data_IF_627310242844
#
_entry.id   IF_627310242844
#
_cell.length_a   1.000
_cell.length_b   1.000
_cell.length_c   1.000
_cell.angle_alpha   90.00
_cell.angle_beta   90.00
_cell.angle_gamma   90.00
#
_symmetry.space_group_name_H-M   'P 1'
#
loop_
_entity.id
_entity.type
_entity.pdbx_description
1 polymer ?
#
# COMPACT_ATOMS: atom_id res chain seq x y z
N UNK A 1 -2.92 8.22 -13.99
CA UNK A 1 -3.87 6.75 -14.43
C UNK A 1 -2.13 5.91 -15.12
N UNK A 2 -0.89 6.99 -15.68
CA UNK A 2 -0.05 6.13 -16.01
C UNK A 2 1.56 5.50 -15.38
N UNK A 3 1.12 6.54 -13.96
CA UNK A 3 1.97 6.47 -13.50
C UNK A 3 2.84 4.54 -12.91
N UNK A 4 1.85 3.76 -12.94
CA UNK A 4 1.52 2.61 -12.45
C UNK A 4 2.54 1.44 -13.36
N UNK A 5 2.61 1.95 -14.86
CA UNK A 5 2.57 1.67 -16.23
C UNK A 5 3.99 1.99 -16.05
N UNK A 6 4.64 3.24 -16.57
CA UNK A 6 5.71 3.35 -16.26
C UNK A 6 6.60 3.30 -15.15
N UNK A 7 6.34 3.35 -13.94
CA UNK A 7 7.17 2.57 -12.78
C UNK A 7 7.38 1.04 -12.91
N UNK A 8 6.10 0.26 -13.54
CA UNK A 8 6.34 -0.90 -14.26
C UNK A 8 7.25 -1.12 -14.93
N UNK A 9 7.22 -0.71 -16.39
CA UNK A 9 8.17 -0.46 -17.02
C UNK A 9 9.58 -0.56 -17.22
N UNK A 10 10.13 0.81 -16.07
CA UNK A 10 10.96 0.92 -16.13
C UNK A 10 12.29 -0.48 -15.69
N UNK A 11 11.93 -0.82 -14.42
CA UNK A 11 12.94 -2.13 -14.58
C UNK A 11 13.14 -3.43 -16.14
N UNK A 12 12.08 -3.44 -16.61
CA UNK A 12 12.06 -4.15 -18.06
C UNK A 12 12.83 -3.32 -19.21
N UNK A 13 12.73 -2.25 -19.11
CA UNK A 13 13.89 -1.20 -20.29
C UNK A 13 15.26 -1.80 -19.93
N UNK A 14 15.40 -1.53 -18.43
CA UNK A 14 16.99 -1.24 -17.59
C UNK A 14 17.33 -2.27 -18.31
N UNK A 15 16.52 -3.95 -18.13
CA UNK A 15 16.92 -5.13 -18.62
C UNK A 15 16.85 -5.15 -19.89
N UNK A 16 16.21 -4.80 -20.78
CA UNK A 16 16.37 -5.15 -22.36
C UNK A 16 15.38 -6.34 -22.25
N UNK A 17 14.35 -6.62 -21.05
CA UNK A 17 13.78 -8.20 -21.45
C UNK A 17 12.26 -7.79 -21.16
N UNK A 18 11.31 -8.29 -21.43
CA UNK A 18 9.57 -8.38 -20.55
C UNK A 18 9.54 -9.16 -19.25
N UNK A 19 10.39 -10.17 -18.97
CA UNK A 19 9.93 -11.39 -17.94
C UNK A 19 11.54 -11.27 -17.56
N UNK A 20 11.42 -10.82 -15.74
CA UNK A 20 12.30 -10.44 -14.67
C UNK A 20 12.05 -11.46 -13.79
N UNK A 21 12.93 -12.35 -12.78
CA UNK A 21 12.91 -12.34 -11.64
C UNK A 21 12.09 -11.25 -10.77
N UNK A 22 10.96 -12.01 -9.74
CA UNK A 22 10.57 -11.00 -9.06
C UNK A 22 11.09 -10.38 -8.11
N UNK A 23 12.99 -11.08 -7.66
CA UNK A 23 13.34 -10.20 -6.68
C UNK A 23 14.45 -10.00 -7.30
N UNK A 24 14.86 -9.58 -8.70
CA UNK A 24 15.52 -8.85 -9.60
C UNK A 24 14.68 -7.52 -9.91
N UNK A 25 13.39 -7.60 -10.06
CA UNK A 25 12.23 -6.36 -10.37
C UNK A 25 12.21 -5.54 -8.81
N UNK A 26 12.17 -6.41 -7.83
CA UNK A 26 12.12 -5.57 -6.53
C UNK A 26 13.40 -4.50 -6.23
N UNK A 27 14.57 -5.60 -6.07
CA UNK A 27 15.85 -4.90 -6.49
C UNK A 27 16.33 -3.91 -7.25
N UNK A 28 15.79 -3.99 -8.55
CA UNK A 28 15.82 -2.30 -9.65
C UNK A 28 15.10 -1.67 -9.38
N UNK A 29 14.00 -1.37 -8.29
CA UNK A 29 13.06 -0.36 -7.81
C UNK A 29 13.79 0.04 -6.69
N UNK A 30 14.05 -0.56 -6.04
CA UNK A 30 14.65 -0.40 -4.40
C UNK A 30 16.15 -0.21 -4.14
N UNK A 31 17.07 -0.44 -4.85
CA UNK A 31 18.38 -0.46 -5.11
C UNK A 31 18.70 0.25 -6.38
N UNK A 32 18.65 -0.17 -7.55
CA UNK A 32 19.01 0.82 -8.63
C UNK A 32 18.44 2.23 -9.03
N UNK A 33 17.35 2.20 -9.03
CA UNK A 33 16.05 3.25 -9.12
C UNK A 33 16.18 4.18 -7.60
N UNK A 34 16.40 3.56 -6.77
CA UNK A 34 16.17 3.91 -4.88
C UNK A 34 14.64 4.69 -5.47
N UNK A 35 13.56 4.22 -5.54
CA UNK A 35 12.60 4.87 -5.94
C UNK A 35 11.52 4.47 -4.82
N UNK A 36 11.80 3.43 -4.54
CA UNK A 36 11.04 2.47 -3.22
C UNK A 36 11.98 1.81 -1.87
N UNK A 37 11.21 1.97 -0.57
CA UNK A 37 11.98 0.61 -0.38
C UNK A 37 11.88 -0.91 -0.24
N UNK A 38 12.60 -1.57 -0.08
CA UNK A 38 11.97 -3.20 -0.27
C UNK A 38 10.69 -3.62 -0.30
N UNK A 39 10.05 -3.63 1.12
CA UNK A 39 8.23 -3.12 1.18
C UNK A 39 7.33 -2.50 0.31
N UNK A 40 7.92 -1.91 0.00
CA UNK A 40 6.96 -1.23 -0.91
C UNK A 40 7.35 -1.55 -2.44
N UNK A 41 8.63 -1.75 -2.93
CA UNK A 41 8.27 -2.26 -3.92
C UNK A 41 7.72 -3.70 -4.18
N UNK A 42 7.66 -4.13 -3.02
CA UNK A 42 7.01 -5.93 -3.16
C UNK A 42 4.90 -5.59 -3.42
N UNK A 43 4.67 -4.26 -2.60
CA UNK A 43 3.51 -3.86 -2.54
C UNK A 43 3.12 -3.58 -3.87
N UNK A 44 4.11 -2.56 -4.52
CA UNK A 44 3.97 -1.79 -6.17
C UNK A 44 3.84 -3.35 -6.99
N UNK A 45 4.64 -4.35 -6.53
CA UNK A 45 4.61 -5.51 -7.52
C UNK A 45 3.11 -6.19 -7.49
N UNK A 46 2.55 -6.00 -6.14
CA UNK A 46 1.17 -7.12 -5.77
C UNK A 46 0.12 -6.26 -6.61
N UNK A 47 0.55 -5.11 -6.35
CA UNK A 47 -0.70 -3.79 -7.15
C UNK A 47 -0.70 -3.72 -8.73
N UNK A 48 0.70 -4.02 -9.14
CA UNK A 48 0.62 -4.04 -10.68
C UNK A 48 0.03 -5.18 -11.51
N UNK A 49 0.26 -6.35 -10.60
CA UNK A 49 -0.49 -7.46 -10.83
C UNK A 49 -1.87 -7.50 -10.69
N UNK A 50 -2.08 -7.14 -9.40
CA UNK A 50 -3.95 -6.54 -9.44
C UNK A 50 -4.04 -6.04 -10.54
N UNK A 51 -3.79 -4.48 -10.80
CA UNK A 51 -4.47 -4.12 -12.33
C UNK A 51 -3.66 -4.50 -13.57
N UNK A 52 -3.19 -6.26 -13.19
CA UNK A 52 -3.63 -6.75 -15.13
C UNK A 52 -2.26 -5.99 -15.92
N UNK A 53 -0.89 -4.89 -15.28
CA UNK A 53 -0.40 -4.28 -15.81
C UNK A 53 0.85 -5.42 -15.97
N UNK A 54 1.37 -6.80 -14.79
CA UNK A 54 2.30 -7.61 -15.03
C UNK A 54 1.17 -8.62 -14.70
N UNK A 55 2.19 -10.07 -15.08
CA UNK A 55 1.75 -11.39 -14.30
C UNK A 55 3.16 -12.25 -13.33
N UNK A 56 2.61 -13.17 -12.91
CA UNK A 56 3.31 -13.99 -12.06
C UNK A 56 3.19 -14.99 -12.53
N UNK A 57 4.27 -15.56 -13.42
CA UNK A 57 4.06 -16.74 -13.67
C UNK A 57 5.37 -17.85 -13.61
N UNK A 58 5.42 -19.13 -12.63
CA UNK A 58 6.78 -19.82 -12.23
C UNK A 58 7.65 -18.60 -11.34
N UNK A 59 7.42 -17.84 -10.60
CA UNK A 59 8.53 -17.31 -9.83
C UNK A 59 9.00 -16.18 -10.94
N UNK A 60 8.78 -15.77 -12.18
CA UNK A 60 8.83 -14.58 -12.50
C UNK A 60 7.97 -13.44 -12.86
N UNK A 61 8.21 -12.14 -13.47
CA UNK A 61 7.58 -11.13 -13.83
C UNK A 61 7.50 -10.90 -15.25
N UNK A 62 6.51 -11.01 -15.63
CA UNK A 62 6.14 -10.96 -17.28
C UNK A 62 4.95 -9.47 -17.55
N UNK A 63 5.58 -8.75 -18.52
CA UNK A 63 4.64 -7.35 -18.98
C UNK A 63 4.11 -7.79 -19.60
N UNK A 64 2.17 -7.16 -19.43
CA UNK A 64 1.44 -7.62 -19.92
C UNK A 64 1.14 -6.12 -20.91
N UNK A 65 1.94 -5.46 -21.80
CA UNK A 65 2.39 -4.31 -22.48
C UNK A 65 3.55 -4.63 -23.16
N UNK A 66 3.70 -3.73 -24.36
CA UNK A 66 4.66 -4.06 -25.20
C UNK A 66 5.65 -2.75 -24.59
N UNK A 67 6.92 -3.28 -24.30
CA UNK A 67 8.32 -2.42 -23.96
C UNK A 67 8.19 -1.13 -25.12
N UNK A 68 8.01 -0.91 -25.91
CA UNK A 68 8.54 -0.25 -27.39
C UNK A 68 7.43 1.05 -26.88
N UNK A 69 6.29 0.93 -26.72
CA UNK A 69 5.26 1.52 -26.74
C UNK A 69 5.07 2.25 -25.49
N UNK A 70 6.22 2.45 -24.45
CA UNK A 70 5.63 2.95 -23.13
C UNK A 70 6.99 3.89 -23.02
N UNK A 71 6.73 5.03 -23.67
CA UNK A 71 7.44 6.43 -23.46
C UNK A 71 7.15 6.83 -21.70
N UNK A 72 8.85 6.47 -21.00
CA UNK A 72 8.82 6.90 -19.49
C UNK A 72 9.04 8.49 -19.63
N UNK A 73 8.61 9.77 -19.11
CA UNK A 73 8.95 11.02 -19.14
C UNK A 73 10.68 10.96 -18.38
N UNK A 74 11.49 11.74 -18.82
CA UNK A 74 12.71 12.15 -18.59
C UNK A 74 12.79 12.71 -16.94
N UNK A 75 13.05 12.05 -15.60
CA UNK A 75 13.31 12.57 -14.93
C UNK A 75 11.86 11.79 -13.77
N UNK A 76 10.98 11.05 -14.59
CA UNK A 76 10.46 10.42 -13.82
C UNK A 76 10.08 9.88 -12.55
N UNK A 77 9.59 10.25 -11.30
CA UNK A 77 9.90 9.62 -9.80
C UNK A 77 8.17 9.21 -9.65
N UNK A 78 7.60 8.08 -9.37
CA UNK A 78 6.66 7.50 -8.74
C UNK A 78 6.27 8.14 -7.51
N UNK A 79 5.13 8.79 -7.13
CA UNK A 79 5.04 8.65 -5.69
C UNK A 79 4.66 7.35 -5.05
N UNK A 80 5.43 7.02 -4.11
CA UNK A 80 5.35 5.67 -3.36
C UNK A 80 4.30 5.72 -2.48
N UNK A 81 3.79 6.55 -1.69
CA UNK A 81 2.81 7.11 -1.22
C UNK A 81 0.92 6.12 -1.48
N UNK A 82 1.49 6.11 -2.89
CA UNK A 82 -0.02 5.25 -3.66
C UNK A 82 0.75 4.13 -3.53
N UNK A 83 1.49 3.16 -3.83
CA UNK A 83 2.00 2.18 -3.45
C UNK A 83 2.33 1.66 -1.97
N UNK A 84 1.96 2.35 -0.83
CA UNK A 84 2.21 2.10 0.71
C UNK A 84 0.89 1.35 1.21
N UNK A 85 1.14 0.32 1.72
CA UNK A 85 0.00 -0.24 2.63
C UNK A 85 -0.49 0.28 3.48
N UNK A 86 -1.46 1.36 3.31
CA UNK A 86 -2.04 2.33 4.32
C UNK A 86 -2.08 1.61 5.83
N UNK A 87 -1.42 2.39 6.14
CA UNK A 87 -1.74 2.16 7.65
C UNK A 87 -2.66 1.52 8.30
N UNK A 88 -2.87 0.85 9.57
CA UNK A 88 -3.89 -0.08 9.92
C UNK A 88 -5.01 1.47 10.57
N UNK A 89 -4.66 2.45 10.93
CA UNK A 89 -5.09 3.50 11.37
C UNK A 89 -6.09 3.85 10.19
N UNK A 90 -5.52 4.28 8.99
CA UNK A 90 -5.84 5.07 7.66
C UNK A 90 -6.71 3.79 7.20
N UNK A 91 -7.13 2.56 6.91
CA UNK A 91 -7.56 1.28 6.76
C UNK A 91 -9.22 1.53 7.91
N UNK A 92 -8.93 1.81 9.58
CA UNK A 92 -10.23 1.72 10.07
C UNK A 92 -11.04 3.16 9.72
N UNK A 93 -10.30 4.23 9.32
CA UNK A 93 -10.99 5.32 9.25
C UNK A 93 -11.79 5.08 8.00
N UNK A 94 -11.59 4.92 6.89
CA UNK A 94 -11.89 4.32 5.62
C UNK A 94 -12.85 3.44 5.70
N UNK A 95 -12.94 2.51 6.48
CA UNK A 95 -14.33 1.71 6.93
C UNK A 95 -14.80 1.88 7.20
N UNK A 96 -15.08 2.42 8.37
CA UNK A 96 -15.80 3.50 8.78
C UNK A 96 -16.58 4.44 8.42
N UNK A 97 -15.72 5.02 7.44
CA UNK A 97 -16.56 6.26 6.46
C UNK A 97 -17.52 5.46 5.38
N UNK A 98 -16.79 4.71 5.45
CA UNK A 98 -17.26 3.77 4.13
C UNK A 98 -18.86 3.08 4.72
N UNK A 99 -18.82 2.84 5.97
CA UNK A 99 -19.93 2.09 6.44
C UNK A 99 -20.93 3.35 6.74
N UNK A 100 -20.90 4.05 7.83
CA UNK A 100 -21.19 5.16 7.96
C UNK A 100 -21.84 6.61 7.25
N UNK A 101 -20.99 6.84 6.08
CA UNK A 101 -21.16 8.12 5.81
C UNK A 101 -20.82 9.13 6.64
N UNK A 102 -20.20 8.90 7.62
CA UNK A 102 -19.01 10.25 8.43
C UNK A 102 -18.20 10.48 7.58
N UNK A 103 -17.74 11.88 7.79
CA UNK A 103 -16.80 12.39 7.34
C UNK A 103 -15.44 11.92 8.61
N UNK A 104 -14.57 12.06 7.86
CA UNK A 104 -13.11 11.82 8.20
C UNK A 104 -12.30 12.30 10.11
N UNK A 105 -12.34 13.77 9.28
CA UNK A 105 -13.01 14.67 10.65
C UNK A 105 -13.16 14.20 12.17
N UNK A 106 -14.93 13.66 11.69
CA UNK A 106 -15.36 13.40 13.05
C UNK A 106 -15.04 12.00 13.49
N UNK A 107 -14.39 11.50 12.48
CA UNK A 107 -14.14 9.72 12.87
C UNK A 107 -12.81 9.90 14.38
N UNK A 108 -12.27 10.83 13.11
CA UNK A 108 -10.80 10.89 14.03
C UNK A 108 -10.73 11.36 15.48
N UNK A 109 -11.67 12.34 15.36
CA UNK A 109 -12.65 13.07 16.21
C UNK A 109 -13.18 11.90 17.73
N UNK A 110 -13.23 11.04 17.09
CA UNK A 110 -14.11 10.49 17.76
C UNK A 110 -12.90 9.26 18.95
N UNK A 111 -12.06 9.00 17.87
CA UNK A 111 -10.76 8.16 18.30
C UNK A 111 -9.86 8.73 19.42
N UNK A 112 -9.79 10.03 19.06
CA UNK A 112 -8.84 10.88 19.99
C UNK A 112 -10.01 11.01 21.10
N UNK A 113 -10.92 11.62 20.98
CA UNK A 113 -11.68 11.26 22.69
C UNK A 113 -11.60 10.19 23.25
N UNK A 114 -11.84 9.21 23.00
CA UNK A 114 -11.16 8.14 23.83
C UNK A 114 -10.30 8.06 24.35
N UNK A 115 -9.39 8.31 23.21
CA UNK A 115 -7.71 8.25 23.33
C UNK A 115 -7.56 8.99 24.73
N UNK A 116 -7.56 10.36 25.07
CA UNK A 116 -7.92 10.99 26.06
C UNK A 116 -8.85 10.22 27.08
N UNK A 117 -10.11 9.80 27.09
CA UNK A 117 -10.65 9.22 28.13
C UNK A 117 -10.00 7.88 28.89
N UNK A 118 -9.42 7.48 27.92
CA UNK A 118 -8.46 6.37 28.51
C UNK A 118 -7.46 6.79 28.97
N UNK A 119 -6.72 8.34 28.94
CA UNK A 119 -5.26 8.65 29.70
C UNK A 119 -4.14 7.98 28.65
N UNK A 120 -4.82 8.14 27.34
CA UNK A 120 -3.83 7.54 26.34
C UNK A 120 -2.83 5.79 26.55
N UNK A 121 -3.56 5.13 27.09
CA UNK A 121 -3.02 3.80 27.36
C UNK A 121 -3.06 2.83 26.20
N UNK A 122 -3.72 3.40 25.32
CA UNK A 122 -4.10 2.39 23.84
C UNK A 122 -3.53 2.81 22.80
N UNK A 123 -3.31 2.21 21.80
CA UNK A 123 -2.60 3.04 21.01
C UNK A 123 -3.75 3.10 19.73
N UNK A 124 -3.73 4.25 18.71
CA UNK A 124 -4.49 4.42 18.05
C UNK A 124 -5.00 3.71 17.28
N UNK A 125 -4.67 2.52 17.02
CA UNK A 125 -5.09 1.23 15.97
C UNK A 125 -6.35 0.83 17.30
N UNK A 126 -5.62 0.30 18.04
CA UNK A 126 -7.10 -0.07 19.02
C UNK A 126 -7.62 0.46 19.21
N UNK A 127 -7.74 1.82 19.95
CA UNK A 127 -8.92 2.52 19.63
C UNK A 127 -9.76 2.91 18.60
N UNK A 128 -8.87 2.81 17.43
CA UNK A 128 -9.48 2.64 16.01
C UNK A 128 -10.61 1.55 16.07
N UNK A 129 -9.95 0.07 16.27
CA UNK A 129 -10.56 -0.89 16.35
C UNK A 129 -12.02 -0.61 17.05
N UNK A 130 -11.70 -0.28 18.34
CA UNK A 130 -13.38 -0.23 19.38
C UNK A 130 -13.87 0.70 18.59
N UNK A 131 -13.57 1.99 18.15
CA UNK A 131 -14.76 2.52 17.44
C UNK A 131 -15.13 2.19 16.10
N UNK A 132 -14.46 1.35 15.12
CA UNK A 132 -15.04 0.30 14.24
C UNK A 132 -16.08 -0.08 14.72
N UNK A 133 -16.09 -1.14 15.44
CA UNK A 133 -16.76 -1.98 16.30
C UNK A 133 -18.04 -1.52 16.64
N UNK A 134 -17.91 0.15 17.36
CA UNK A 134 -18.94 0.74 17.88
C UNK A 134 -20.01 1.44 16.79
N UNK A 135 -19.33 1.14 15.47
CA UNK A 135 -20.33 2.27 14.26
C UNK A 135 -20.58 0.80 13.17
N UNK A 136 -20.16 -0.31 13.44
CA UNK A 136 -20.58 -1.60 13.33
C UNK A 136 -19.72 -2.40 11.64
N UNK A 137 -18.49 -1.05 11.88
CA UNK A 137 -17.68 -1.15 10.71
C UNK A 137 -16.54 -2.63 10.67
N UNK A 138 -17.00 -3.67 10.14
CA UNK A 138 -15.80 -4.96 9.70
C UNK A 138 -14.61 -3.99 9.59
N UNK A 139 -13.85 -4.88 10.97
CA UNK A 139 -12.19 -4.49 11.09
C UNK A 139 -11.64 -6.05 11.56
N UNK A 140 -11.98 -6.64 11.33
CA UNK A 140 -11.24 -8.14 11.82
C UNK A 140 -10.47 -8.87 11.41
N UNK A 141 -9.99 -8.21 10.27
CA UNK A 141 -8.52 -8.54 9.76
C UNK A 141 -7.74 -7.72 9.77
N UNK A 142 -8.04 -6.42 10.19
CA UNK A 142 -6.76 -5.57 10.89
C UNK A 142 -6.11 -6.12 12.28
N UNK A 143 -7.09 -6.37 13.27
CA UNK A 143 -6.52 -7.26 14.53
C UNK A 143 -5.67 -7.82 14.22
N UNK A 144 -5.04 -8.65 13.36
CA UNK A 144 -3.79 -9.24 13.82
C UNK A 144 -2.44 -8.04 13.37
N UNK A 145 -2.87 -7.33 12.51
CA UNK A 145 -1.91 -6.63 11.99
C UNK A 145 -1.61 -5.34 13.60
N UNK A 146 -2.68 -5.04 13.94
CA UNK A 146 -2.94 -4.07 14.94
C UNK A 146 -2.36 -5.07 16.23
N UNK A 147 -2.36 -5.75 16.73
CA UNK A 147 -1.95 -6.22 17.84
C UNK A 147 -0.13 -6.72 17.55
N UNK A 148 0.46 -6.78 16.45
CA UNK A 148 1.91 -7.08 16.28
C UNK A 148 2.48 -5.41 16.32
N UNK A 149 1.84 -4.67 15.91
CA UNK A 149 1.86 -3.15 15.89
C UNK A 149 2.30 -2.88 17.46
N UNK A 150 1.39 -3.60 18.52
CA UNK A 150 1.09 -3.04 19.63
C UNK A 150 2.62 -3.57 20.35
N UNK A 151 2.66 -4.40 20.07
CA UNK A 151 4.17 -5.84 20.52
C UNK A 151 5.39 -4.99 20.34
N UNK A 152 5.71 -4.26 19.07
CA UNK A 152 6.66 -3.26 18.80
C UNK A 152 7.21 -2.44 18.94
N UNK A 153 5.78 -1.41 20.25
CA UNK A 153 5.75 -0.22 20.82
C UNK A 153 7.21 -0.04 22.24
#
# INVERSE_FOLDING_TARGET
MNDILFTAAQPFKRKGTDCLKESEFVMALSMDLNWFKPGIAKAFVQAAVDNGIIIREGGMLKALFNLEDVEIPMGFKPDASVFQEKEVFEQIVDRIMANTGLEKQKIVASINKKRNETAGLFTIEVLGILVAQEHGAQVDDLIEKSYRNLLKG
#
